data_IF_463032818075
#
_entry.id   IF_463032818075
#
_cell.length_a   1.000
_cell.length_b   1.000
_cell.length_c   1.000
_cell.angle_alpha   90.00
_cell.angle_beta   90.00
_cell.angle_gamma   90.00
#
_symmetry.space_group_name_H-M   'P 1'
#
loop_
_entity.id
_entity.type
_entity.pdbx_description
1 polymer ?
#
# COMPACT_ATOMS: atom_id res chain seq x y z
N UNK A 1 -41.52 -49.99 2.64
CA UNK A 1 -40.33 -50.46 1.66
C UNK A 1 -39.53 -49.29 1.37
N UNK A 2 -38.11 -48.80 1.32
CA UNK A 2 -37.20 -49.70 2.09
C UNK A 2 -36.48 -48.70 2.49
N UNK A 3 -35.57 -48.74 3.77
CA UNK A 3 -34.63 -47.80 4.37
C UNK A 3 -33.46 -48.23 3.13
N UNK A 4 -32.21 -47.33 2.90
CA UNK A 4 -30.94 -47.37 2.39
C UNK A 4 -30.70 -46.76 1.73
N UNK A 5 -29.27 -46.03 1.78
CA UNK A 5 -28.24 -46.38 2.93
C UNK A 5 -27.14 -45.03 3.01
N UNK A 6 -26.58 -44.39 4.02
CA UNK A 6 -25.52 -43.68 3.94
C UNK A 6 -24.11 -44.01 3.29
N UNK A 7 -23.72 -42.91 2.05
CA UNK A 7 -22.37 -43.63 1.72
C UNK A 7 -21.49 -42.29 2.48
N UNK A 8 -20.65 -43.16 3.10
CA UNK A 8 -19.45 -42.39 3.44
C UNK A 8 -18.81 -41.55 2.36
N UNK A 9 -18.81 -40.08 2.89
CA UNK A 9 -17.63 -39.44 2.16
C UNK A 9 -16.26 -39.99 2.81
N UNK A 10 -15.73 -40.05 2.00
CA UNK A 10 -13.90 -40.48 2.64
C UNK A 10 -13.44 -39.36 3.07
N UNK A 11 -12.97 -39.55 4.16
CA UNK A 11 -11.65 -38.70 4.82
C UNK A 11 -10.63 -38.23 4.15
N UNK A 12 -10.52 -38.56 2.44
CA UNK A 12 -9.48 -38.30 1.24
C UNK A 12 -9.88 -37.18 0.32
N UNK A 13 -11.29 -36.91 0.34
CA UNK A 13 -11.60 -36.16 -0.44
C UNK A 13 -11.79 -34.49 0.78
N UNK A 14 -10.79 -34.64 1.48
CA UNK A 14 -10.73 -32.74 2.47
C UNK A 14 -9.08 -32.87 1.90
N UNK A 15 -8.44 -33.86 1.02
CA UNK A 15 -6.55 -33.51 0.87
C UNK A 15 -6.44 -32.30 -0.03
N UNK A 16 -7.42 -31.76 -0.61
CA UNK A 16 -6.88 -30.02 -1.51
C UNK A 16 -7.31 -29.23 -0.55
N UNK A 17 -6.04 -28.36 -0.82
CA UNK A 17 -6.06 -26.95 -0.08
C UNK A 17 -5.47 -26.79 1.29
N UNK A 18 -4.44 -27.75 2.11
CA UNK A 18 -3.84 -27.36 2.61
C UNK A 18 -1.97 -27.12 2.17
N UNK A 19 -1.54 -26.35 2.30
CA UNK A 19 -0.14 -25.67 1.99
C UNK A 19 0.97 -25.73 2.57
N UNK A 20 0.46 -26.46 4.13
CA UNK A 20 1.66 -26.88 5.23
C UNK A 20 2.46 -27.94 4.79
N UNK A 21 1.61 -29.07 4.49
CA UNK A 21 1.89 -30.21 4.60
C UNK A 21 2.92 -31.19 3.02
N UNK A 22 3.26 -30.65 2.43
CA UNK A 22 4.20 -30.50 1.11
C UNK A 22 5.75 -29.92 1.18
N UNK A 23 5.39 -28.76 2.11
CA UNK A 23 6.97 -27.92 2.09
C UNK A 23 7.82 -28.47 3.00
N UNK A 24 8.19 -29.64 3.04
CA UNK A 24 9.12 -30.44 3.85
C UNK A 24 10.31 -30.50 2.72
N UNK A 25 10.51 -29.83 1.42
CA UNK A 25 11.71 -29.87 0.79
C UNK A 25 11.84 -28.62 -0.13
N UNK A 26 11.54 -27.30 0.65
CA UNK A 26 11.59 -26.28 -0.03
C UNK A 26 11.94 -25.41 1.23
N UNK A 27 13.25 -26.35 2.12
CA UNK A 27 14.17 -25.32 2.40
C UNK A 27 15.14 -24.73 1.46
N UNK A 28 14.58 -24.04 0.93
CA UNK A 28 15.73 -23.08 -0.18
C UNK A 28 16.24 -21.98 1.29
N UNK A 29 16.89 -22.46 2.00
CA UNK A 29 17.84 -22.10 3.26
C UNK A 29 17.81 -19.86 3.00
N UNK A 30 16.86 -19.35 4.02
CA UNK A 30 16.81 -18.02 3.63
C UNK A 30 18.10 -18.05 4.88
N UNK A 31 19.54 -17.72 4.00
CA UNK A 31 20.50 -17.21 4.36
C UNK A 31 20.32 -16.28 5.14
N UNK A 32 19.23 -15.62 5.42
CA UNK A 32 19.34 -14.14 6.73
C UNK A 32 18.23 -14.27 7.16
N UNK A 33 17.73 -15.34 7.54
CA UNK A 33 17.04 -16.17 8.88
C UNK A 33 17.18 -15.15 10.01
N UNK A 34 18.61 -15.37 10.00
CA UNK A 34 19.19 -14.75 11.57
C UNK A 34 19.11 -13.30 11.54
N UNK A 35 18.75 -12.18 10.46
CA UNK A 35 19.18 -10.87 10.43
C UNK A 35 17.56 -10.99 10.49
N UNK A 36 16.54 -11.35 10.52
CA UNK A 36 14.97 -11.03 11.01
C UNK A 36 14.73 -10.89 12.36
N UNK A 37 14.25 -9.82 12.51
CA UNK A 37 13.59 -9.40 13.93
C UNK A 37 12.55 -9.99 13.88
N UNK A 38 11.81 -10.68 15.01
CA UNK A 38 11.15 -11.51 15.34
C UNK A 38 10.06 -10.23 16.36
N UNK A 39 9.54 -9.51 15.40
CA UNK A 39 8.37 -7.86 15.84
C UNK A 39 7.13 -8.56 16.59
N UNK A 40 7.09 -9.90 16.15
CA UNK A 40 5.92 -10.25 17.44
C UNK A 40 5.70 -10.47 18.83
N UNK A 41 7.03 -11.10 18.87
CA UNK A 41 7.57 -11.34 20.23
C UNK A 41 8.47 -10.32 21.21
N UNK A 42 8.40 -9.36 20.44
CA UNK A 42 9.57 -8.02 21.15
C UNK A 42 8.47 -7.00 22.75
N UNK A 43 9.50 -6.80 23.48
CA UNK A 43 8.42 -5.77 24.29
C UNK A 43 8.56 -4.75 23.79
N UNK A 44 7.50 -3.63 24.84
CA UNK A 44 7.48 -2.67 24.11
C UNK A 44 8.82 -1.41 24.44
N UNK A 45 9.71 -1.58 25.59
CA UNK A 45 10.96 -1.53 25.62
C UNK A 45 11.85 -1.46 24.67
N UNK A 46 11.69 -2.99 23.68
CA UNK A 46 13.03 -3.15 22.70
C UNK A 46 12.48 -2.58 21.57
N UNK A 47 10.64 -2.03 21.38
CA UNK A 47 10.47 -1.56 20.14
C UNK A 47 10.33 -0.23 19.97
N UNK A 48 10.61 0.62 21.28
CA UNK A 48 11.19 2.32 21.41
C UNK A 48 12.60 2.00 21.60
N UNK A 49 13.38 1.05 21.57
CA UNK A 49 14.80 1.31 21.48
C UNK A 49 15.07 0.63 20.19
N UNK A 50 14.07 -0.05 19.48
CA UNK A 50 14.26 -0.12 17.93
C UNK A 50 14.18 1.48 16.91
N UNK A 51 13.15 2.31 17.59
CA UNK A 51 12.61 3.57 16.72
C UNK A 51 14.16 3.92 16.94
N UNK A 52 14.58 4.30 17.98
CA UNK A 52 15.88 4.94 18.44
C UNK A 52 16.94 4.69 17.34
N UNK A 53 17.23 3.35 17.68
CA UNK A 53 18.06 2.76 16.61
C UNK A 53 18.03 3.02 15.12
N UNK A 54 17.07 3.05 14.57
CA UNK A 54 16.98 2.90 13.45
C UNK A 54 16.38 4.19 12.66
N UNK A 55 16.05 4.88 13.44
CA UNK A 55 15.74 7.21 13.18
C UNK A 55 15.16 7.08 12.11
N UNK A 56 14.70 8.39 11.74
CA UNK A 56 13.69 8.73 10.56
C UNK A 56 14.56 9.10 9.47
N UNK A 57 14.41 8.55 8.41
CA UNK A 57 14.75 8.86 7.15
C UNK A 57 13.69 9.90 6.30
N UNK A 58 14.50 11.15 6.64
CA UNK A 58 13.47 12.06 5.53
C UNK A 58 14.36 11.83 4.35
N UNK A 59 13.42 11.28 3.24
CA UNK A 59 13.54 11.47 1.86
C UNK A 59 12.79 12.76 1.28
N UNK A 60 12.29 13.19 1.83
CA UNK A 60 11.20 14.20 1.43
C UNK A 60 11.58 15.57 0.83
N UNK A 61 11.06 16.36 0.22
CA UNK A 61 11.26 17.72 -0.66
C UNK A 61 11.00 18.88 0.11
N UNK A 62 11.95 19.46 -0.22
CA UNK A 62 11.03 21.29 -0.08
C UNK A 62 9.67 21.57 -0.63
N UNK A 63 8.91 22.51 0.01
CA UNK A 63 7.81 23.00 0.32
C UNK A 63 8.42 23.77 -1.41
N UNK A 64 8.92 24.94 -1.39
CA UNK A 64 9.52 25.33 -2.88
C UNK A 64 9.41 24.17 -3.55
N UNK A 65 10.17 23.00 -4.01
CA UNK A 65 10.38 22.46 -4.91
C UNK A 65 9.39 21.75 -5.32
N UNK A 66 8.46 21.23 -4.38
CA UNK A 66 6.87 20.49 -4.77
C UNK A 66 6.42 21.00 -5.27
N UNK A 67 6.42 22.49 -5.08
CA UNK A 67 4.99 23.85 -5.74
C UNK A 67 5.67 24.13 -6.99
N UNK A 68 7.06 23.75 -7.42
CA UNK A 68 7.79 24.34 -8.45
C UNK A 68 7.68 23.27 -9.32
N UNK A 69 7.50 21.90 -9.48
CA UNK A 69 7.30 20.37 -9.78
C UNK A 69 6.38 20.07 -10.08
N UNK A 70 5.51 19.96 -8.78
CA UNK A 70 4.02 19.47 -9.12
C UNK A 70 3.07 19.66 -10.03
N UNK A 71 2.40 18.68 -11.02
CA UNK A 71 1.21 19.55 -11.94
C UNK A 71 0.01 19.74 -10.78
N UNK A 72 -0.18 21.06 -11.36
CA UNK A 72 -2.00 20.84 -10.32
C UNK A 72 -2.89 21.22 -11.21
N UNK A 73 -4.32 21.08 -11.25
CA UNK A 73 -5.23 21.27 -11.97
C UNK A 73 -6.68 21.51 -11.31
N UNK A 74 -7.47 21.95 -11.30
CA UNK A 74 -8.38 22.50 -10.57
C UNK A 74 -9.82 21.36 -11.27
N UNK A 75 -10.08 20.48 -10.05
CA UNK A 75 -11.25 19.23 -10.72
C UNK A 75 -12.62 19.80 -11.12
N UNK A 76 -13.18 19.45 -11.91
CA UNK A 76 -14.03 20.10 -12.45
C UNK A 76 -15.11 18.98 -12.94
N UNK A 77 -16.40 18.08 -12.26
CA UNK A 77 -17.21 17.59 -12.49
C UNK A 77 -17.58 17.90 -13.98
N UNK A 78 -17.17 17.14 -15.04
CA UNK A 78 -18.20 17.38 -16.48
C UNK A 78 -19.00 16.11 -16.41
N UNK A 79 -20.26 16.63 -16.66
CA UNK A 79 -21.76 15.76 -17.29
C UNK A 79 -21.23 15.61 -18.46
N UNK A 80 -20.31 15.32 -18.99
CA UNK A 80 -19.82 14.75 -20.51
C UNK A 80 -20.35 12.95 -20.28
N UNK A 81 -20.73 12.48 -21.44
CA UNK A 81 -20.99 11.02 -21.84
C UNK A 81 -19.91 10.02 -21.24
N UNK A 82 -18.82 10.34 -20.73
CA UNK A 82 -17.44 9.88 -20.95
C UNK A 82 -17.00 10.35 -19.49
N UNK A 83 -17.63 10.48 -17.72
CA UNK A 83 -17.09 10.31 -16.73
C UNK A 83 -16.06 9.17 -16.60
N UNK A 84 -14.81 9.97 -16.75
CA UNK A 84 -13.70 9.41 -16.25
C UNK A 84 -13.51 10.01 -15.01
N UNK A 85 -14.49 8.99 -14.02
CA UNK A 85 -14.52 8.62 -12.70
C UNK A 85 -13.19 8.43 -11.73
N UNK A 86 -11.97 9.54 -11.41
CA UNK A 86 -11.69 9.90 -10.74
C UNK A 86 -10.99 8.82 -9.25
N UNK A 87 -10.55 7.80 -9.28
CA UNK A 87 -10.70 7.49 -7.95
C UNK A 87 -10.23 8.39 -6.98
N UNK A 88 -11.20 7.96 -5.68
CA UNK A 88 -11.20 8.91 -4.86
C UNK A 88 -9.76 9.33 -4.21
N UNK A 89 -8.96 10.44 -3.63
CA UNK A 89 -8.03 10.30 -2.96
C UNK A 89 -7.55 9.31 -1.59
N UNK A 90 -6.42 8.49 -2.09
CA UNK A 90 -6.73 7.58 -1.10
C UNK A 90 -5.72 7.91 0.03
N UNK A 91 -4.89 9.32 0.29
CA UNK A 91 -4.38 9.88 1.47
C UNK A 91 -5.78 10.42 2.53
N UNK A 92 -6.77 10.85 1.91
CA UNK A 92 -8.00 11.09 2.96
C UNK A 92 -8.92 10.31 2.70
N UNK A 93 -8.86 9.38 1.86
CA UNK A 93 -10.24 8.46 1.59
C UNK A 93 -11.51 9.48 1.24
N UNK A 94 -11.27 10.61 0.77
CA UNK A 94 -12.39 11.40 0.38
C UNK A 94 -12.08 11.32 -1.33
N UNK A 95 -13.59 11.90 -2.19
CA UNK A 95 -14.13 11.89 -3.29
C UNK A 95 -13.87 13.47 -3.63
N UNK A 96 -13.33 13.90 -4.76
CA UNK A 96 -12.99 15.24 -5.31
C UNK A 96 -14.08 15.90 -5.86
N UNK A 97 -13.96 17.13 -5.04
CA UNK A 97 -15.26 18.13 -5.50
C UNK A 97 -15.14 18.93 -6.63
N UNK A 98 -15.80 19.56 -7.34
CA UNK A 98 -16.22 20.78 -8.13
C UNK A 98 -15.21 22.23 -7.41
N UNK A 99 -14.07 22.38 -7.79
CA UNK A 99 -12.90 23.43 -7.40
C UNK A 99 -11.79 23.19 -6.42
N UNK A 100 -11.84 21.81 -6.48
CA UNK A 100 -10.75 21.52 -5.61
C UNK A 100 -9.24 21.32 -6.50
N UNK A 101 -8.11 21.54 -5.70
CA UNK A 101 -6.97 21.55 -6.26
C UNK A 101 -7.11 20.18 -6.41
N UNK A 102 -6.12 19.62 -7.38
CA UNK A 102 -5.65 18.14 -7.53
C UNK A 102 -4.20 18.30 -7.84
N UNK A 103 -3.03 17.55 -7.54
CA UNK A 103 -1.91 17.71 -7.67
C UNK A 103 -1.87 16.05 -8.18
N UNK A 104 -0.90 16.14 -9.41
CA UNK A 104 -0.74 14.71 -10.08
C UNK A 104 0.97 14.76 -9.96
N UNK A 105 1.03 13.30 -10.33
CA UNK A 105 2.85 13.46 -9.93
C UNK A 105 3.16 12.75 -11.46
N UNK A 106 4.41 12.21 -11.41
CA UNK A 106 5.55 11.99 -12.39
C UNK A 106 4.53 10.68 -13.52
N UNK A 107 4.26 10.22 -11.95
CA UNK A 107 3.99 8.79 -12.50
C UNK A 107 2.29 8.80 -12.93
N UNK A 108 1.90 9.75 -12.90
CA UNK A 108 0.84 10.26 -13.26
C UNK A 108 -0.91 10.18 -12.13
N UNK A 109 -0.57 9.01 -11.23
CA UNK A 109 -1.21 9.01 -10.04
C UNK A 109 -1.48 10.84 -9.74
N UNK A 110 -2.98 10.81 -9.16
CA UNK A 110 -3.65 11.95 -8.78
C UNK A 110 -3.91 12.05 -7.29
N UNK A 111 -4.14 13.06 -6.64
CA UNK A 111 -4.53 13.44 -5.23
C UNK A 111 -5.24 15.00 -4.73
N UNK A 112 -5.55 15.05 -3.89
CA UNK A 112 -5.48 16.76 -3.34
C UNK A 112 -4.33 17.59 -3.13
N UNK A 113 -4.47 18.43 -3.92
CA UNK A 113 -3.42 18.88 -3.61
C UNK A 113 -2.58 19.43 -2.21
N UNK A 114 -3.07 19.65 -1.40
CA UNK A 114 -2.62 19.79 -0.29
C UNK A 114 -2.38 18.54 0.36
N UNK A 115 -3.08 17.86 0.55
CA UNK A 115 -3.02 15.69 1.22
C UNK A 115 -1.31 15.65 -0.23
N UNK A 116 -0.76 15.50 -0.75
CA UNK A 116 0.08 14.99 -1.45
C UNK A 116 1.48 15.58 -1.23
N UNK A 117 1.34 17.56 -1.05
CA UNK A 117 2.13 18.22 -0.63
C UNK A 117 2.78 17.63 0.87
N UNK A 118 1.79 17.67 1.85
CA UNK A 118 2.25 17.05 2.93
C UNK A 118 3.13 15.79 3.16
N UNK A 119 2.56 14.85 2.36
CA UNK A 119 3.29 13.64 1.67
C UNK A 119 4.54 13.81 1.53
N UNK A 120 4.85 14.60 0.24
CA UNK A 120 6.29 14.57 -0.45
C UNK A 120 7.10 15.52 0.58
N UNK A 121 6.71 16.21 1.34
CA UNK A 121 7.74 16.55 2.43
C UNK A 121 8.16 15.70 3.15
N UNK A 122 7.21 14.84 3.05
CA UNK A 122 8.15 13.39 4.33
C UNK A 122 9.22 12.50 3.35
N UNK A 123 8.64 12.25 2.41
CA UNK A 123 9.08 11.05 1.48
C UNK A 123 9.06 11.96 -0.03
N UNK A 124 9.65 11.68 -1.09
CA UNK A 124 9.37 11.61 -2.49
C UNK A 124 9.26 11.00 -3.05
N UNK A 125 8.43 9.64 -3.16
CA UNK A 125 7.84 8.54 -3.25
C UNK A 125 6.18 8.78 -3.29
N UNK A 126 5.74 8.02 -4.77
CA UNK A 126 3.94 8.20 -4.70
C UNK A 126 3.26 6.66 -3.80
N UNK A 127 2.18 7.30 -3.29
CA UNK A 127 1.45 6.94 -1.95
C UNK A 127 1.50 5.17 -2.72
N UNK A 128 0.69 5.08 -4.05
CA UNK A 128 0.36 3.87 -4.76
C UNK A 128 1.26 2.96 -5.36
N UNK A 129 2.62 3.26 -6.50
CA UNK A 129 3.12 2.87 -7.15
C UNK A 129 4.92 2.77 -6.76
N UNK A 130 5.08 3.47 -5.57
CA UNK A 130 6.11 3.75 -4.65
C UNK A 130 6.96 4.46 -5.61
N UNK A 131 7.07 4.31 -6.80
CA UNK A 131 8.64 5.04 -7.45
C UNK A 131 8.30 6.72 -7.36
N UNK A 132 9.84 7.11 -7.47
CA UNK A 132 10.10 8.63 -7.53
C UNK A 132 8.51 9.44 -7.74
N UNK A 133 8.05 10.63 -6.68
CA UNK A 133 7.33 11.10 -7.03
C UNK A 133 7.35 12.59 -7.94
N UNK A 134 8.01 13.01 -8.14
CA UNK A 134 8.60 14.05 -8.39
C UNK A 134 10.42 14.10 -8.93
N UNK A 135 10.55 14.01 -10.20
CA UNK A 135 11.99 14.22 -10.55
C UNK A 135 13.01 15.48 -10.19
N UNK A 136 13.30 15.44 -9.35
CA UNK A 136 14.38 16.82 -9.43
C UNK A 136 15.48 16.93 -9.93
#
# INVERSE_FOLDING_TARGET
MAMRRGENLRAEDYMLFDPFLYHGMAEMHDRHREMRLDVDNMSYEELLALEERIGDVSTGLSEDIIIKLMKQRIYVSVMTDSSIDLEPCCICQDEFADGENVGSLDCGHEFHSGCIKQWLMQKNLCPICKTTALAT
#
